data_IF_991361907867
#
_entry.id   IF_991361907867
#
_cell.length_a   1.000
_cell.length_b   1.000
_cell.length_c   1.000
_cell.angle_alpha   90.00
_cell.angle_beta   90.00
_cell.angle_gamma   90.00
#
_symmetry.space_group_name_H-M   'P 1'
#
loop_
_entity.id
_entity.type
_entity.pdbx_description
1 polymer ?
#
# COMPACT_ATOMS: atom_id res chain seq x y z
N UNK A 1 20.90 7.35 13.27
CA UNK A 1 19.08 6.65 13.47
C UNK A 1 18.97 8.70 12.88
N UNK A 2 17.85 8.15 12.03
CA UNK A 2 17.54 9.30 11.16
C UNK A 2 16.50 9.88 11.83
N UNK A 3 16.47 10.87 12.83
CA UNK A 3 15.43 11.56 13.95
C UNK A 3 14.25 12.06 12.99
N UNK A 4 13.41 11.71 13.49
CA UNK A 4 12.21 12.16 13.00
C UNK A 4 12.10 13.94 13.36
N UNK A 5 11.91 14.77 12.00
CA UNK A 5 12.01 15.88 11.86
C UNK A 5 10.64 16.63 12.97
N UNK A 6 11.16 17.85 13.59
CA UNK A 6 10.08 18.73 14.52
C UNK A 6 8.76 19.07 13.88
N UNK A 7 8.83 19.09 12.35
CA UNK A 7 7.87 18.98 11.36
C UNK A 7 6.82 17.91 11.41
N UNK A 8 7.42 16.91 11.12
CA UNK A 8 6.68 15.76 11.48
C UNK A 8 6.32 14.94 12.77
N UNK A 9 6.88 15.21 14.34
CA UNK A 9 6.38 15.19 15.39
C UNK A 9 5.20 15.90 15.38
N UNK A 10 4.76 17.25 14.78
CA UNK A 10 3.70 17.99 15.08
C UNK A 10 2.87 17.48 14.51
N UNK A 11 2.92 16.80 13.05
CA UNK A 11 2.00 16.00 12.20
C UNK A 11 1.46 14.72 12.97
N UNK A 12 2.42 14.10 13.66
CA UNK A 12 2.11 12.75 14.26
C UNK A 12 1.89 12.70 15.32
N UNK A 13 1.56 13.59 16.11
CA UNK A 13 1.80 13.85 17.72
C UNK A 13 0.78 13.27 18.08
N UNK A 14 -0.69 13.09 17.63
CA UNK A 14 -1.96 12.37 17.72
C UNK A 14 -1.60 11.10 17.99
N UNK A 15 -0.63 10.16 16.58
CA UNK A 15 -0.57 8.77 16.30
C UNK A 15 0.82 8.62 17.06
N UNK A 16 1.91 9.40 17.20
CA UNK A 16 2.74 9.31 18.58
C UNK A 16 2.09 8.80 20.10
N UNK A 17 1.15 9.79 20.29
CA UNK A 17 0.69 9.42 21.74
C UNK A 17 -0.24 7.88 21.78
N UNK A 18 -0.16 7.19 20.97
CA UNK A 18 -0.79 6.12 20.54
C UNK A 18 -0.10 5.11 20.50
N UNK A 19 0.76 4.85 19.65
CA UNK A 19 1.80 3.73 19.67
C UNK A 19 3.40 4.42 19.47
N UNK A 20 3.80 5.59 20.32
CA UNK A 20 4.93 6.00 20.84
C UNK A 20 6.09 6.09 19.72
N UNK A 21 7.02 7.00 20.19
CA UNK A 21 8.12 7.54 19.07
C UNK A 21 8.69 6.09 17.94
N UNK A 22 8.64 4.83 19.00
CA UNK A 22 9.58 4.06 17.99
C UNK A 22 8.47 3.43 16.76
N UNK A 23 6.97 3.20 17.28
CA UNK A 23 6.20 2.65 16.09
C UNK A 23 6.07 3.63 15.16
N UNK A 24 5.92 4.76 15.15
CA UNK A 24 5.92 6.17 13.98
C UNK A 24 7.20 5.98 13.57
N UNK A 25 8.73 5.64 14.20
CA UNK A 25 10.15 5.55 13.54
C UNK A 25 10.02 4.29 12.71
N UNK A 26 9.15 3.26 12.74
CA UNK A 26 9.27 1.89 12.21
C UNK A 26 8.12 2.74 11.18
N UNK A 27 7.27 2.99 11.20
CA UNK A 27 6.18 3.47 10.08
C UNK A 27 7.35 4.52 8.81
N UNK A 28 7.63 5.16 9.13
CA UNK A 28 8.38 6.06 8.09
C UNK A 28 9.74 5.45 7.61
N UNK A 29 9.94 3.86 8.34
CA UNK A 29 11.00 3.48 7.09
C UNK A 29 9.91 2.20 6.58
N UNK A 30 9.36 1.52 6.96
CA UNK A 30 8.56 0.78 6.10
C UNK A 30 7.84 1.27 4.88
N UNK A 31 8.39 0.29 3.85
CA UNK A 31 7.86 0.16 2.26
C UNK A 31 6.67 -0.81 2.48
N UNK A 32 5.43 -0.30 1.81
CA UNK A 32 4.14 -0.72 1.29
C UNK A 32 4.79 -1.28 -0.27
N UNK A 33 4.08 -2.40 -0.84
CA UNK A 33 3.67 -2.45 -1.88
C UNK A 33 2.14 -3.07 -2.19
N UNK A 34 1.31 -2.36 -3.44
CA UNK A 34 0.01 -2.91 -3.12
C UNK A 34 -0.14 -3.44 -4.95
N UNK A 35 -0.54 -4.17 -4.60
CA UNK A 35 -0.93 -5.00 -6.13
C UNK A 35 -2.58 -4.91 -6.64
N UNK A 36 -2.72 -4.34 -7.53
CA UNK A 36 -4.22 -4.53 -8.11
C UNK A 36 -4.93 -3.05 -7.06
N UNK A 37 -5.19 -1.96 -7.81
CA UNK A 37 -5.92 -1.19 -7.63
C UNK A 37 -7.69 -1.70 -7.45
N UNK A 38 -8.53 -1.66 -6.66
CA UNK A 38 -9.93 -1.23 -6.37
C UNK A 38 -9.90 -0.41 -4.97
N UNK A 39 -11.64 0.31 -4.66
CA UNK A 39 -11.75 1.12 -3.70
C UNK A 39 -11.53 0.30 -1.77
N UNK A 40 -11.32 -0.81 -2.13
CA UNK A 40 -10.38 -1.52 -0.87
C UNK A 40 -8.83 -0.77 -0.88
N UNK A 41 -8.12 -0.99 -1.88
CA UNK A 41 -7.05 -0.98 -1.66
C UNK A 41 -6.71 0.76 -1.93
N UNK A 42 -7.57 1.55 -2.40
CA UNK A 42 -7.36 3.17 -2.39
C UNK A 42 -7.68 3.61 -0.58
N UNK A 43 -8.86 2.94 0.09
CA UNK A 43 -9.14 3.40 1.05
C UNK A 43 -8.04 3.07 1.75
N UNK A 44 -7.47 2.03 2.21
CA UNK A 44 -5.90 1.29 2.84
C UNK A 44 -5.05 2.27 2.47
N UNK A 45 -4.78 2.83 0.91
CA UNK A 45 -3.55 3.31 0.57
C UNK A 45 -4.03 5.08 1.46
N UNK A 46 -5.00 5.46 1.07
CA UNK A 46 -5.04 6.86 2.21
C UNK A 46 -5.16 6.48 3.86
N UNK A 47 -5.09 5.36 4.12
CA UNK A 47 -4.77 5.26 5.77
C UNK A 47 -3.38 5.31 6.23
N UNK A 48 -2.48 4.58 5.01
CA UNK A 48 -1.20 4.30 4.84
C UNK A 48 -0.38 5.53 5.04
N UNK A 49 -0.95 6.29 3.67
CA UNK A 49 -0.37 7.85 3.40
C UNK A 49 -0.54 8.41 4.85
N UNK A 50 -1.70 8.71 5.26
CA UNK A 50 -1.99 9.78 6.10
C UNK A 50 -1.03 9.29 8.05
N UNK A 51 -1.07 7.59 7.74
CA UNK A 51 -0.28 7.34 9.16
C UNK A 51 1.40 7.53 8.74
N UNK A 52 1.74 7.79 7.89
CA UNK A 52 3.18 8.43 7.66
C UNK A 52 3.97 7.19 7.14
N UNK A 53 3.92 6.47 6.32
CA UNK A 53 4.59 5.38 5.86
C UNK A 53 5.87 6.02 5.06
N UNK A 54 6.94 5.61 4.90
CA UNK A 54 8.00 5.61 4.51
C UNK A 54 7.59 5.43 3.10
N UNK A 55 7.64 4.73 2.22
CA UNK A 55 7.14 4.26 0.93
C UNK A 55 6.07 3.84 0.20
N UNK A 56 5.25 4.09 -0.23
CA UNK A 56 3.63 3.17 -1.01
C UNK A 56 4.24 2.96 -2.01
N UNK A 57 4.52 1.80 -2.93
CA UNK A 57 4.76 1.29 -4.57
C UNK A 57 3.38 0.85 -4.62
N UNK A 58 2.67 1.43 -5.68
CA UNK A 58 1.90 1.08 -6.27
C UNK A 58 1.77 0.10 -8.11
N UNK A 59 1.54 -1.29 -7.88
CA UNK A 59 1.28 -1.92 -9.46
C UNK A 59 -0.21 -2.43 -9.69
N UNK A 60 -0.46 -1.65 -11.00
CA UNK A 60 -1.74 -1.58 -11.57
C UNK A 60 -1.36 -1.11 -13.10
N UNK A 61 -1.48 -1.60 -13.82
CA UNK A 61 -1.60 -1.59 -15.21
C UNK A 61 -2.41 -0.97 -16.00
N UNK A 62 -3.59 -0.71 -15.50
CA UNK A 62 -5.18 -0.33 -15.54
C UNK A 62 -4.96 0.97 -16.35
N UNK A 63 -6.25 1.26 -17.74
CA UNK A 63 -6.48 2.53 -17.59
C UNK A 63 -7.74 3.01 -17.10
N UNK A 64 -7.58 4.39 -16.60
CA UNK A 64 -8.74 4.89 -15.99
C UNK A 64 -9.91 4.87 -17.35
N UNK A 65 -11.04 4.26 -17.07
CA UNK A 65 -12.39 4.16 -17.35
C UNK A 65 -13.45 4.63 -16.59
N UNK A 66 -14.65 4.95 -17.07
CA UNK A 66 -15.44 5.72 -16.64
C UNK A 66 -16.03 4.53 -15.15
N UNK A 67 -16.06 3.26 -15.42
CA UNK A 67 -16.42 2.85 -13.85
C UNK A 67 -15.39 3.34 -13.07
N UNK A 68 -14.03 3.62 -13.20
CA UNK A 68 -13.42 3.54 -11.90
C UNK A 68 -13.73 5.41 -11.43
N UNK A 69 -14.00 6.01 -11.94
CA UNK A 69 -14.45 7.52 -11.74
C UNK A 69 -15.56 7.37 -10.65
N UNK A 70 -16.83 6.52 -10.72
CA UNK A 70 -17.68 6.22 -10.11
C UNK A 70 -17.03 5.65 -8.36
N UNK A 71 -16.17 4.90 -8.70
CA UNK A 71 -16.00 3.76 -8.22
C UNK A 71 -14.76 4.16 -6.93
N UNK A 72 -13.31 4.80 -7.50
CA UNK A 72 -12.60 5.31 -6.78
C UNK A 72 -12.46 6.71 -7.00
N UNK A 73 -12.71 7.10 -5.51
CA UNK A 73 -13.21 8.96 -4.68
C UNK A 73 -12.09 9.40 -4.93
N UNK A 74 -10.71 8.98 -5.61
CA UNK A 74 -9.38 10.02 -5.79
C UNK A 74 -9.53 10.19 -7.68
N UNK A 75 -10.16 9.66 -8.17
CA UNK A 75 -10.38 9.33 -9.69
C UNK A 75 -11.61 10.78 -10.50
N UNK A 76 -11.39 11.45 -10.84
CA UNK A 76 -12.36 11.89 -11.64
C UNK A 76 -12.35 11.81 -13.43
N UNK A 77 -13.09 12.54 -13.98
CA UNK A 77 -13.40 11.95 -15.52
C UNK A 77 -12.33 12.98 -16.15
N UNK A 78 -11.72 13.80 -15.71
CA UNK A 78 -10.60 14.59 -16.66
C UNK A 78 -9.17 13.33 -16.64
N UNK A 79 -9.56 12.17 -15.86
CA UNK A 79 -8.30 11.32 -15.57
C UNK A 79 -8.75 9.97 -16.47
N UNK A 80 -9.69 9.77 -17.48
CA UNK A 80 -10.18 9.00 -18.64
C UNK A 80 -9.48 8.70 -19.24
N UNK A 81 -8.82 7.35 -19.44
CA UNK A 81 -7.60 7.02 -20.88
C UNK A 81 -5.96 7.44 -20.04
N UNK A 82 -5.90 8.01 -18.93
CA UNK A 82 -4.60 7.52 -18.41
C UNK A 82 -4.35 6.24 -17.04
N UNK A 83 -3.02 6.55 -17.04
CA UNK A 83 -2.18 5.07 -16.59
C UNK A 83 -3.00 5.09 -14.91
N UNK A 84 -3.96 4.35 -15.08
CA UNK A 84 -4.24 4.40 -13.03
C UNK A 84 -3.26 4.17 -11.58
N UNK A 85 -1.99 4.02 -12.10
CA UNK A 85 -1.51 4.01 -11.46
C UNK A 85 -1.10 5.52 -11.09
N UNK A 86 -0.58 6.05 -11.82
CA UNK A 86 0.26 7.51 -12.42
C UNK A 86 -0.58 8.59 -11.58
N UNK A 87 -2.33 8.14 -11.94
CA UNK A 87 -3.62 9.01 -11.60
C UNK A 87 -3.48 8.98 -10.02
N UNK A 88 -3.19 7.96 -9.37
CA UNK A 88 -3.72 7.68 -8.01
C UNK A 88 -2.18 8.07 -7.16
N UNK A 89 -1.02 7.93 -8.24
CA UNK A 89 -0.15 8.58 -7.14
C UNK A 89 0.26 10.41 -7.18
N UNK A 90 -0.73 10.62 -8.03
CA UNK A 90 -0.54 12.19 -7.86
C UNK A 90 -1.31 12.48 -6.81
N UNK A 91 -2.89 12.31 -6.60
CA UNK A 91 -3.66 12.48 -5.79
C UNK A 91 -3.33 11.69 -4.35
N UNK A 92 -2.66 10.63 -3.99
CA UNK A 92 -2.51 10.42 -2.87
C UNK A 92 -1.07 11.12 -2.05
N UNK A 93 -0.21 11.67 -3.14
CA UNK A 93 0.43 13.11 -2.90
C UNK A 93 -0.09 14.39 -2.28
N UNK A 94 -1.27 14.52 -2.39
CA UNK A 94 -2.09 15.47 -1.79
C UNK A 94 -2.01 15.53 -0.25
N UNK A 95 -2.58 13.85 0.21
CA UNK A 95 -2.69 13.50 1.26
C UNK A 95 -1.97 14.45 2.19
N UNK A 96 -0.40 13.20 1.92
CA UNK A 96 0.45 13.41 2.52
C UNK A 96 1.98 13.81 1.96
N UNK A 97 2.38 14.67 1.72
CA UNK A 97 3.45 14.75 0.80
C UNK A 97 5.19 14.50 1.39
N UNK A 98 5.21 13.91 2.51
CA UNK A 98 5.88 13.29 2.48
C UNK A 98 6.52 12.10 2.77
N UNK A 99 5.53 10.89 2.39
CA UNK A 99 5.32 9.96 2.03
C UNK A 99 5.97 9.60 0.57
N UNK A 100 6.60 8.46 0.66
CA UNK A 100 7.49 8.12 -0.66
C UNK A 100 6.31 7.91 -1.65
N UNK A 101 5.51 8.20 -2.48
CA UNK A 101 4.68 7.36 -3.32
C UNK A 101 5.06 7.10 -4.97
N UNK A 102 4.98 6.13 -5.61
CA UNK A 102 5.62 5.65 -6.68
C UNK A 102 4.86 4.46 -7.52
N UNK A 103 4.69 5.09 -8.59
CA UNK A 103 3.85 3.88 -9.54
C UNK A 103 4.75 2.91 -10.14
N UNK A 104 4.77 1.39 -9.86
CA UNK A 104 5.70 0.41 -10.21
C UNK A 104 5.30 -0.13 -11.75
N UNK A 105 5.78 -0.34 -12.56
CA UNK A 105 5.47 -1.63 -13.86
C UNK A 105 5.00 -2.83 -12.86
N UNK A 106 3.90 -3.33 -13.59
CA UNK A 106 3.57 -4.50 -13.61
C UNK A 106 4.77 -5.57 -13.88
N UNK A 107 4.95 -6.93 -13.46
CA UNK A 107 5.71 -7.64 -13.39
C UNK A 107 4.76 -8.30 -14.17
N UNK A 108 6.23 -9.45 -15.03
CA UNK A 108 5.90 -10.59 -15.69
C UNK A 108 5.70 -11.99 -15.09
N UNK A 109 6.18 -11.80 -13.81
CA UNK A 109 6.61 -13.12 -12.56
C UNK A 109 7.31 -12.30 -11.59
N UNK A 110 6.49 -12.94 -10.16
CA UNK A 110 7.11 -12.37 -9.55
C UNK A 110 8.47 -13.17 -8.38
N UNK A 111 9.42 -12.40 -8.84
CA UNK A 111 10.45 -13.01 -7.62
C UNK A 111 10.81 -12.52 -6.38
N UNK A 112 11.50 -13.53 -5.43
CA UNK A 112 11.86 -13.26 -4.40
C UNK A 112 12.75 -11.73 -4.18
N UNK A 113 13.79 -11.39 -5.14
CA UNK A 113 14.39 -10.33 -5.38
C UNK A 113 13.65 -9.36 -5.44
N UNK A 114 12.55 -8.83 -6.32
CA UNK A 114 11.59 -7.97 -6.50
C UNK A 114 10.94 -7.88 -5.23
N UNK A 115 10.31 -8.87 -4.62
CA UNK A 115 9.63 -8.22 -3.27
C UNK A 115 10.93 -8.13 -1.62
N UNK A 116 12.10 -8.43 -2.04
CA UNK A 116 13.11 -8.12 -1.28
C UNK A 116 13.07 -6.79 -1.01
N UNK A 117 12.91 -5.37 -1.56
CA UNK A 117 12.73 -4.48 -1.34
C UNK A 117 11.52 -3.77 -0.60
N UNK A 118 10.86 -4.21 0.08
CA UNK A 118 9.71 -4.51 0.69
C UNK A 118 9.37 -4.85 2.10
N UNK A 119 8.77 -4.22 2.85
CA UNK A 119 8.81 -4.62 4.05
C UNK A 119 7.47 -5.62 4.04
N UNK A 120 6.26 -5.24 3.25
CA UNK A 120 4.62 -5.92 3.28
C UNK A 120 4.95 -5.63 1.68
N UNK A 121 3.83 -7.09 1.37
CA UNK A 121 3.06 -6.35 0.04
C UNK A 121 1.68 -7.43 0.64
N UNK A 122 0.74 -6.26 -0.09
CA UNK A 122 -0.74 -6.27 -0.29
C UNK A 122 -1.21 -6.82 -1.57
N UNK A 123 -1.53 -7.83 -1.63
CA UNK A 123 -2.32 -7.96 -2.98
C UNK A 123 -4.13 -8.49 -3.11
N UNK A 124 -4.55 -7.49 -3.93
CA UNK A 124 -6.20 -7.46 -4.03
C UNK A 124 -6.42 -7.81 -5.27
N UNK A 125 -7.45 -7.22 -5.98
CA UNK A 125 -8.28 -7.60 -6.90
C UNK A 125 -7.43 -8.32 -8.44
N UNK A 126 -7.13 -9.59 -7.87
CA UNK A 126 -6.86 -10.82 -8.36
C UNK A 126 -7.41 -12.14 -8.04
N UNK A 127 -7.12 -12.91 -8.65
CA UNK A 127 -7.89 -14.53 -8.66
C UNK A 127 -7.52 -15.03 -7.09
N UNK A 128 -7.62 -15.69 -6.39
CA UNK A 128 -7.35 -16.45 -5.17
C UNK A 128 -6.13 -17.72 -5.20
N UNK A 129 -5.78 -17.94 -6.49
CA UNK A 129 -4.61 -18.94 -6.98
C UNK A 129 -3.42 -17.66 -7.27
N UNK A 130 -3.73 -16.87 -7.85
CA UNK A 130 -2.46 -15.75 -7.61
C UNK A 130 -2.12 -15.38 -6.75
N UNK A 131 -2.97 -14.71 -5.50
CA UNK A 131 -2.27 -14.11 -4.20
C UNK A 131 -1.65 -15.35 -3.35
N UNK A 132 -2.31 -16.44 -4.02
CA UNK A 132 -1.30 -17.83 -2.95
C UNK A 132 -0.38 -17.67 -4.20
N UNK A 133 0.17 -17.65 -4.73
CA UNK A 133 1.53 -17.53 -5.80
C UNK A 133 2.40 -16.45 -4.94
N UNK A 134 1.55 -15.08 -5.22
CA UNK A 134 2.47 -13.92 -4.52
C UNK A 134 2.85 -14.07 -3.15
N UNK A 135 1.96 -14.90 -2.12
CA UNK A 135 2.20 -14.94 -0.66
C UNK A 135 3.71 -16.17 -0.80
N UNK A 136 3.52 -17.31 -1.68
CA UNK A 136 4.56 -18.03 -1.61
C UNK A 136 5.92 -17.71 -1.95
N UNK A 137 5.68 -16.58 -3.12
CA UNK A 137 6.86 -15.34 -2.96
C UNK A 137 7.39 -14.63 -2.19
N UNK A 138 6.39 -14.03 -1.49
CA UNK A 138 6.50 -13.49 -0.28
C UNK A 138 7.35 -14.09 0.37
N UNK A 139 6.78 -15.33 0.92
CA UNK A 139 7.42 -16.16 1.92
C UNK A 139 8.80 -17.02 1.46
N UNK A 140 9.11 -17.01 0.66
CA UNK A 140 10.55 -17.38 -0.25
C UNK A 140 11.71 -15.69 -0.27
N UNK A 141 11.09 -14.67 -0.13
CA UNK A 141 11.98 -13.20 -0.06
C UNK A 141 11.56 -12.98 1.82
N UNK A 142 11.11 -13.62 2.63
CA UNK A 142 10.63 -13.29 4.00
C UNK A 142 10.12 -12.13 4.54
N UNK A 143 9.46 -11.90 3.19
CA UNK A 143 8.65 -10.24 3.27
C UNK A 143 7.05 -10.87 3.96
N UNK A 144 6.43 -9.83 4.23
CA UNK A 144 4.97 -9.91 5.00
C UNK A 144 3.65 -9.61 3.69
N UNK A 145 2.82 -10.46 3.81
CA UNK A 145 1.88 -10.24 2.77
C UNK A 145 0.57 -10.16 4.01
N UNK A 146 -0.28 -9.74 2.94
CA UNK A 146 -1.76 -9.08 3.31
C UNK A 146 -2.59 -9.23 1.92
N UNK A 147 -3.44 -9.97 1.51
CA UNK A 147 -4.48 -10.40 1.15
C UNK A 147 -5.82 -9.76 1.74
N UNK A 148 -6.50 -8.72 0.66
CA UNK A 148 -7.52 -8.48 1.19
C UNK A 148 -8.66 -8.29 -0.04
N UNK A 149 -10.04 -8.34 -0.08
CA UNK A 149 -10.99 -8.21 -1.06
C UNK A 149 -12.47 -8.34 -0.47
N UNK A 150 -13.28 -7.21 -1.38
CA UNK A 150 -14.28 -7.04 -1.44
C UNK A 150 -15.40 -8.06 -2.35
N UNK A 151 -16.52 -7.98 -1.50
CA UNK A 151 -17.91 -9.45 -2.53
C UNK A 151 -18.74 -8.79 -2.89
N UNK A 152 -19.68 -7.85 -3.02
CA UNK A 152 -20.80 -6.81 -2.55
C UNK A 152 -20.71 -6.45 -0.78
N UNK A 153 -21.40 -7.27 -0.08
CA UNK A 153 -21.64 -7.21 1.09
C UNK A 153 -20.58 -7.30 2.22
N UNK A 154 -19.86 -8.55 1.66
CA UNK A 154 -19.00 -9.59 2.54
C UNK A 154 -17.82 -8.70 2.08
N UNK A 155 -16.50 -8.96 2.66
CA UNK A 155 -14.97 -9.03 2.52
C UNK A 155 -14.34 -9.78 3.57
N UNK A 156 -12.91 -9.91 3.51
CA UNK A 156 -12.39 -10.60 3.88
C UNK A 156 -10.63 -10.16 4.04
N UNK A 157 -9.99 -10.28 4.94
CA UNK A 157 -8.55 -9.66 5.13
C UNK A 157 -7.95 -11.32 5.70
N UNK A 158 -6.72 -11.65 4.92
CA UNK A 158 -5.58 -12.53 5.59
C UNK A 158 -4.65 -11.70 5.28
N UNK A 159 -3.65 -12.44 6.58
CA UNK A 159 -2.39 -11.65 7.14
C UNK A 159 -1.59 -13.04 7.17
N UNK A 160 -0.33 -12.81 6.64
CA UNK A 160 0.86 -14.07 6.75
C UNK A 160 2.30 -12.91 7.05
N UNK A 161 2.20 -13.14 8.43
CA UNK A 161 3.27 -12.52 8.81
C UNK A 161 4.60 -12.72 8.97
N UNK A 162 4.59 -14.29 8.48
CA UNK A 162 5.67 -15.07 9.36
C UNK A 162 5.51 -15.70 10.36
N UNK A 163 7.00 -16.01 10.80
CA UNK A 163 7.06 -15.73 12.35
C UNK A 163 7.26 -14.60 13.05
N UNK A 164 6.16 -13.71 13.58
CA UNK A 164 6.25 -12.21 14.02
C UNK A 164 6.22 -11.92 15.41
N UNK A 165 7.29 -11.46 16.33
CA UNK A 165 7.60 -11.09 17.05
C UNK A 165 6.83 -9.40 17.23
N UNK A 166 6.13 -9.20 18.11
CA UNK A 166 5.67 -7.50 18.79
C UNK A 166 5.61 -7.52 20.24
N UNK A 167 5.85 -6.10 20.09
CA UNK A 167 5.53 -6.00 22.01
C UNK A 167 4.59 -5.72 22.16
N UNK A 168 3.54 -6.29 23.48
CA UNK A 168 2.70 -5.92 23.65
C UNK A 168 2.45 -4.07 24.41
#
# INVERSE_FOLDING_TARGET
MTEISNEQVSRYDRQIRLWGFDGQQRMLKSKILVIGVNPLTMEMSKNLVLGGIGQLSIMDDGIVNSSDTHNLYILGEEHVGEKKSKCIVSELKGFNPTVNIISVPQESEYTAQFFSDYDLVVASNSGMSEQVKINNVCREANIKFISANIFGLYGYIFCDLLDHDYKV
#
